data_IF_590425860297
#
_entry.id   IF_590425860297
#
_cell.length_a   1.000
_cell.length_b   1.000
_cell.length_c   1.000
_cell.angle_alpha   90.00
_cell.angle_beta   90.00
_cell.angle_gamma   90.00
#
_symmetry.space_group_name_H-M   'P 1'
#
loop_
_entity.id
_entity.type
_entity.pdbx_description
1 polymer ?
#
# COMPACT_ATOMS: atom_id res chain seq x y z
N UNK A 1 -27.25 15.46 8.14
CA UNK A 1 -27.25 14.24 6.84
C UNK A 1 -26.24 14.96 6.42
N UNK A 2 -24.76 14.83 5.73
CA UNK A 2 -24.08 15.12 5.23
C UNK A 2 -24.49 13.90 3.85
N UNK A 3 -24.39 14.95 2.74
CA UNK A 3 -24.07 14.13 1.54
C UNK A 3 -22.53 14.20 1.23
N UNK A 4 -21.99 13.28 1.07
CA UNK A 4 -20.75 12.91 0.66
C UNK A 4 -20.30 13.56 -0.75
N UNK A 5 -19.49 14.46 -0.65
CA UNK A 5 -18.48 15.37 -1.91
C UNK A 5 -17.74 14.63 -2.70
N UNK A 6 -18.00 14.41 -3.74
CA UNK A 6 -17.38 13.31 -4.55
C UNK A 6 -17.23 14.66 -6.26
N UNK A 7 -16.15 15.18 -6.37
CA UNK A 7 -15.85 16.32 -7.44
C UNK A 7 -15.82 15.73 -8.63
N UNK A 8 -16.56 16.13 -9.71
CA UNK A 8 -17.30 15.78 -10.87
C UNK A 8 -15.92 15.44 -11.89
N UNK A 9 -15.91 14.58 -12.26
CA UNK A 9 -14.65 14.38 -13.65
C UNK A 9 -14.81 14.84 -14.87
N UNK A 10 -16.39 15.22 -14.69
CA UNK A 10 -16.74 15.44 -16.44
C UNK A 10 -16.44 16.94 -16.52
N UNK A 11 -16.09 17.99 -15.45
CA UNK A 11 -16.32 19.24 -16.00
C UNK A 11 -15.00 19.35 -14.79
N UNK A 12 -14.02 19.60 -15.28
CA UNK A 12 -12.36 19.73 -14.61
C UNK A 12 -12.43 21.27 -14.58
N UNK A 13 -12.86 22.30 -15.26
CA UNK A 13 -12.62 23.47 -15.42
C UNK A 13 -13.71 24.21 -14.00
N UNK A 14 -14.60 23.57 -13.68
CA UNK A 14 -15.83 24.32 -12.93
C UNK A 14 -15.34 23.60 -11.39
N UNK A 15 -14.25 23.32 -11.34
CA UNK A 15 -13.71 22.48 -9.84
C UNK A 15 -13.75 23.28 -8.39
N UNK A 16 -13.98 24.77 -8.95
CA UNK A 16 -14.38 25.83 -7.62
C UNK A 16 -16.08 25.50 -7.34
N UNK A 17 -16.67 25.14 -7.94
CA UNK A 17 -18.12 25.47 -7.70
C UNK A 17 -18.42 23.58 -7.62
N UNK A 18 -18.96 23.50 -5.93
CA UNK A 18 -19.48 22.46 -5.10
C UNK A 18 -20.87 22.04 -6.25
N UNK A 19 -20.90 21.09 -7.17
CA UNK A 19 -21.83 20.26 -7.55
C UNK A 19 -22.24 18.96 -6.83
N UNK A 20 -22.68 18.86 -5.94
CA UNK A 20 -23.20 17.75 -5.31
C UNK A 20 -23.85 17.08 -6.08
N UNK A 21 -23.56 15.33 -6.44
CA UNK A 21 -24.92 14.49 -6.66
C UNK A 21 -26.00 14.18 -5.78
N UNK A 22 -26.77 14.06 -5.83
CA UNK A 22 -27.35 12.87 -5.35
C UNK A 22 -27.49 11.24 -5.81
N UNK A 23 -26.77 10.12 -4.63
CA UNK A 23 -26.40 9.16 -5.12
C UNK A 23 -27.58 8.40 -5.61
N UNK A 24 -27.62 7.86 -7.20
CA UNK A 24 -28.55 7.15 -7.74
C UNK A 24 -29.23 7.99 -8.75
N UNK A 25 -29.28 9.05 -8.89
CA UNK A 25 -29.96 9.87 -9.97
C UNK A 25 -29.29 10.55 -10.97
N UNK A 26 -29.38 10.35 -12.32
CA UNK A 26 -28.24 10.93 -13.37
C UNK A 26 -28.87 12.48 -13.31
N UNK A 27 -29.46 13.12 -12.78
CA UNK A 27 -30.02 14.33 -12.47
C UNK A 27 -29.64 14.99 -11.45
N UNK A 28 -28.82 15.85 -11.51
CA UNK A 28 -28.43 17.27 -10.41
C UNK A 28 -29.76 18.02 -9.69
N UNK A 29 -30.07 17.94 -8.74
CA UNK A 29 -31.31 18.91 -8.47
C UNK A 29 -31.49 20.64 -8.83
N UNK A 30 -32.34 21.02 -9.13
CA UNK A 30 -32.13 22.22 -9.73
C UNK A 30 -31.66 23.27 -8.60
N UNK A 31 -31.38 23.31 -7.25
CA UNK A 31 -31.10 24.33 -6.46
C UNK A 31 -29.37 24.00 -6.19
N UNK A 32 -28.70 22.95 -6.79
CA UNK A 32 -27.58 22.60 -6.76
C UNK A 32 -26.62 23.77 -7.85
N UNK A 33 -27.19 23.73 -9.04
CA UNK A 33 -26.73 24.41 -10.59
C UNK A 33 -26.87 26.13 -10.07
N UNK A 34 -25.69 26.80 -10.00
CA UNK A 34 -25.99 28.47 -9.71
C UNK A 34 -26.50 28.64 -11.48
N UNK A 35 -26.86 30.04 -11.39
CA UNK A 35 -28.16 30.63 -12.18
C UNK A 35 -27.11 30.93 -13.27
N UNK A 36 -25.72 31.24 -13.21
CA UNK A 36 -24.91 31.67 -13.85
C UNK A 36 -23.91 30.31 -14.96
N UNK A 37 -24.76 29.13 -14.57
CA UNK A 37 -24.14 28.31 -15.49
C UNK A 37 -25.24 27.56 -16.05
N UNK A 38 -26.05 27.41 -15.75
CA UNK A 38 -27.37 27.12 -16.60
C UNK A 38 -27.60 27.18 -18.00
N UNK A 39 -27.36 28.77 -18.59
CA UNK A 39 -27.16 28.85 -20.14
C UNK A 39 -26.38 28.36 -20.57
N UNK A 40 -24.85 28.15 -20.37
CA UNK A 40 -23.84 27.82 -20.54
C UNK A 40 -23.84 26.08 -20.43
N UNK A 41 -24.20 25.74 -20.13
CA UNK A 41 -25.16 24.03 -19.77
C UNK A 41 -25.67 23.93 -20.57
N UNK A 42 -26.91 24.50 -20.97
CA UNK A 42 -27.87 23.95 -21.56
C UNK A 42 -27.74 24.51 -23.26
N UNK A 43 -26.50 25.26 -23.65
CA UNK A 43 -26.14 25.44 -24.84
C UNK A 43 -25.65 24.25 -25.12
N UNK A 44 -24.49 23.80 -24.29
CA UNK A 44 -23.50 22.97 -24.59
C UNK A 44 -24.63 21.52 -25.10
N UNK A 45 -25.60 20.85 -24.20
CA UNK A 45 -26.69 19.93 -24.18
C UNK A 45 -27.39 20.39 -25.55
N UNK A 46 -27.85 21.36 -25.86
CA UNK A 46 -28.64 21.45 -27.03
C UNK A 46 -27.32 21.36 -28.40
N UNK A 47 -26.09 21.70 -28.47
CA UNK A 47 -25.28 21.59 -29.17
C UNK A 47 -24.91 19.83 -29.25
N UNK A 48 -24.70 19.08 -28.29
CA UNK A 48 -24.89 17.55 -28.14
C UNK A 48 -26.00 16.87 -28.71
N UNK A 49 -26.88 17.32 -28.66
CA UNK A 49 -27.96 16.93 -29.21
C UNK A 49 -28.62 17.13 -30.56
N UNK A 50 -27.97 18.53 -31.09
CA UNK A 50 -27.90 18.59 -31.96
C UNK A 50 -26.69 17.90 -33.37
N UNK A 51 -25.93 17.59 -32.78
CA UNK A 51 -24.78 16.66 -33.01
C UNK A 51 -25.31 15.56 -33.77
N UNK A 52 -25.54 15.08 -34.99
CA UNK A 52 -26.06 13.42 -35.64
C UNK A 52 -24.80 12.38 -35.16
N UNK A 53 -25.50 11.05 -34.37
CA UNK A 53 -24.86 10.13 -34.21
C UNK A 53 -23.74 9.80 -35.66
N UNK A 54 -22.73 10.34 -35.36
CA UNK A 54 -21.75 9.68 -35.89
C UNK A 54 -20.31 10.17 -35.13
N UNK A 55 -20.10 8.63 -34.33
CA UNK A 55 -18.96 8.89 -34.11
C UNK A 55 -18.28 7.90 -34.69
N UNK A 56 -17.63 8.94 -36.05
CA UNK A 56 -16.20 8.73 -36.46
C UNK A 56 -15.49 8.49 -35.38
N UNK A 57 -14.95 7.93 -34.74
CA UNK A 57 -13.35 7.71 -33.83
C UNK A 57 -12.13 8.12 -35.06
N UNK A 58 -12.05 9.12 -34.84
CA UNK A 58 -11.05 10.24 -35.02
C UNK A 58 -9.56 9.20 -34.26
N UNK A 59 -9.33 8.26 -34.77
CA UNK A 59 -8.12 7.93 -34.41
C UNK A 59 -7.17 9.50 -34.52
N UNK A 60 -7.28 9.43 -33.06
CA UNK A 60 -6.00 10.53 -32.17
C UNK A 60 -4.67 9.37 -32.27
N UNK A 61 -3.85 9.99 -33.48
CA UNK A 61 -2.64 8.52 -33.03
C UNK A 61 -1.93 8.84 -31.94
N UNK A 62 -2.36 7.67 -31.39
CA UNK A 62 -1.63 7.36 -29.83
C UNK A 62 -0.05 7.22 -30.27
N UNK A 63 -0.14 8.37 -29.94
CA UNK A 63 1.91 8.70 -29.73
C UNK A 63 2.19 7.65 -28.57
N UNK A 64 2.74 7.19 -28.37
CA UNK A 64 3.54 6.14 -27.68
C UNK A 64 3.87 5.80 -26.55
N UNK A 65 2.61 6.21 -25.63
CA UNK A 65 3.11 6.57 -24.70
C UNK A 65 1.97 5.40 -23.36
N UNK A 66 1.83 4.21 -24.30
CA UNK A 66 1.06 3.27 -23.69
C UNK A 66 2.01 2.56 -22.71
N UNK A 67 3.40 2.36 -23.38
CA UNK A 67 4.22 1.34 -22.38
C UNK A 67 4.40 1.85 -21.26
N UNK A 68 4.56 3.02 -20.61
CA UNK A 68 4.37 3.59 -19.21
C UNK A 68 3.21 3.25 -18.52
N UNK A 69 1.97 3.29 -18.66
CA UNK A 69 0.98 3.13 -17.95
C UNK A 69 0.80 1.53 -18.21
N UNK A 70 1.24 0.62 -18.54
CA UNK A 70 0.82 -0.58 -19.02
C UNK A 70 1.71 -1.44 -17.93
N UNK A 71 3.28 -0.60 -17.82
CA UNK A 71 4.50 -1.19 -16.71
C UNK A 71 3.95 -0.60 -15.58
N UNK A 72 2.81 0.29 -15.09
CA UNK A 72 2.87 0.65 -14.27
C UNK A 72 1.72 0.03 -13.17
N UNK A 73 0.90 -0.67 -13.80
CA UNK A 73 -0.35 -1.20 -13.46
C UNK A 73 0.45 -2.86 -13.52
N UNK A 74 0.87 -3.32 -14.33
CA UNK A 74 1.99 -4.22 -13.92
C UNK A 74 2.45 -4.66 -12.64
N UNK A 75 3.31 -3.56 -12.32
CA UNK A 75 3.93 -3.50 -10.66
C UNK A 75 3.22 -3.15 -10.32
N UNK A 76 1.89 -2.69 -10.15
CA UNK A 76 0.48 -2.16 -9.18
C UNK A 76 0.70 -3.88 -8.73
N UNK A 77 -0.29 -4.33 -9.71
CA UNK A 77 -0.40 -6.01 -9.56
C UNK A 77 0.30 -6.52 -8.73
N UNK A 78 1.84 -6.42 -8.84
CA UNK A 78 2.96 -7.47 -8.81
C UNK A 78 2.57 -7.26 -7.36
N UNK A 79 2.88 -5.80 -6.60
CA UNK A 79 3.11 -5.30 -5.49
C UNK A 79 1.87 -5.92 -4.37
N UNK A 80 0.43 -5.65 -5.07
CA UNK A 80 -0.80 -6.11 -4.46
C UNK A 80 -0.46 -7.77 -4.30
N UNK A 81 0.12 -8.19 -5.05
CA UNK A 81 -0.22 -9.69 -4.78
C UNK A 81 1.19 -10.63 -3.94
N UNK A 82 2.59 -9.90 -3.73
CA UNK A 82 3.45 -9.72 -3.47
C UNK A 82 2.42 -9.45 -1.86
N UNK A 83 1.67 -8.42 -1.55
CA UNK A 83 1.48 -7.81 0.05
C UNK A 83 0.48 -8.80 -0.10
N UNK A 84 -0.51 -9.74 -0.65
CA UNK A 84 -1.43 -10.47 -0.50
C UNK A 84 -0.93 -11.29 0.72
N UNK A 85 0.36 -12.26 -0.54
CA UNK A 85 1.07 -13.28 0.05
C UNK A 85 1.65 -12.65 1.51
N UNK A 86 2.03 -11.75 1.89
CA UNK A 86 2.46 -11.54 3.22
C UNK A 86 1.43 -11.48 4.07
N UNK A 87 0.15 -11.13 3.52
CA UNK A 87 -0.45 -10.74 4.60
C UNK A 87 -1.35 -12.40 4.93
N UNK A 88 -1.68 -13.39 4.22
CA UNK A 88 -2.13 -15.12 3.82
C UNK A 88 -0.82 -15.26 4.41
N UNK A 89 0.36 -15.05 4.61
CA UNK A 89 1.43 -16.18 5.21
C UNK A 89 1.60 -15.69 6.97
N UNK A 90 1.37 -14.56 7.30
CA UNK A 90 0.83 -13.51 8.61
C UNK A 90 -0.28 -14.16 9.60
N UNK A 91 -1.49 -14.53 8.66
CA UNK A 91 -2.86 -14.98 8.73
C UNK A 91 -2.49 -16.35 9.42
N UNK A 92 -2.00 -17.17 8.40
CA UNK A 92 -1.68 -18.80 8.68
C UNK A 92 -0.61 -19.28 9.42
N UNK A 93 0.26 -18.39 10.01
CA UNK A 93 0.94 -18.27 10.81
C UNK A 93 0.77 -17.89 12.39
N UNK A 94 -0.25 -16.96 12.00
CA UNK A 94 -1.41 -16.97 13.63
C UNK A 94 -2.23 -17.81 13.68
N UNK A 95 -2.76 -18.65 12.62
CA UNK A 95 -3.94 -19.61 13.36
C UNK A 95 -2.28 -20.89 13.53
N UNK A 96 -1.49 -21.38 13.21
CA UNK A 96 -0.43 -22.30 13.22
C UNK A 96 0.03 -21.96 15.01
N UNK A 97 0.33 -20.54 15.14
CA UNK A 97 0.43 -20.39 16.47
C UNK A 97 -0.56 -20.59 17.56
N UNK A 98 -2.12 -19.96 17.58
CA UNK A 98 -2.81 -20.12 18.12
C UNK A 98 -3.32 -21.52 18.31
N UNK A 99 -3.14 -22.59 17.32
CA UNK A 99 -3.55 -23.83 17.86
C UNK A 99 -2.34 -24.47 18.77
N UNK A 100 -1.33 -24.24 18.52
CA UNK A 100 -0.27 -24.90 19.40
C UNK A 100 0.10 -23.96 20.79
N UNK A 101 0.24 -22.40 20.67
CA UNK A 101 0.34 -22.11 21.67
C UNK A 101 -1.09 -20.98 22.63
N UNK A 102 -1.76 -21.49 21.80
CA UNK A 102 -2.74 -20.38 22.28
C UNK A 102 -2.91 -19.11 22.04
N UNK A 103 -2.31 -18.51 21.42
CA UNK A 103 -1.74 -17.19 21.36
C UNK A 103 -1.43 -16.62 19.60
N UNK A 104 -1.72 -15.26 18.97
CA UNK A 104 -1.42 -15.17 17.89
C UNK A 104 0.22 -14.72 18.17
N UNK A 105 1.22 -14.55 16.83
CA UNK A 105 2.47 -14.51 16.55
C UNK A 105 2.63 -12.69 16.40
N UNK A 106 1.70 -12.60 15.39
CA UNK A 106 1.58 -10.95 14.95
C UNK A 106 0.27 -10.79 15.35
N UNK A 107 0.25 -9.47 16.04
CA UNK A 107 -0.35 -8.09 15.91
C UNK A 107 -1.29 -8.14 14.39
N UNK A 108 -2.32 -7.56 14.84
CA UNK A 108 -3.16 -7.06 13.25
C UNK A 108 -2.77 -5.46 13.15
N UNK A 109 -2.46 -5.13 12.04
CA UNK A 109 -1.80 -3.67 11.41
C UNK A 109 -2.86 -3.07 10.35
N UNK A 110 -3.60 -2.72 10.20
CA UNK A 110 -4.22 -2.61 8.93
C UNK A 110 -3.94 -1.41 8.14
N UNK A 111 -3.43 -0.24 8.84
CA UNK A 111 -2.47 0.56 8.40
C UNK A 111 -1.32 0.55 7.95
N UNK A 112 -0.56 -0.16 8.57
CA UNK A 112 0.85 -0.67 8.03
C UNK A 112 0.33 -1.74 6.46
N UNK A 113 -0.28 -2.57 6.75
CA UNK A 113 -0.62 -3.57 5.67
C UNK A 113 -1.56 -2.27 4.30
N UNK A 114 -2.33 -1.42 4.87
CA UNK A 114 -2.49 -0.83 3.17
C UNK A 114 -1.64 0.23 3.17
N UNK A 115 -0.22 0.76 3.87
CA UNK A 115 0.76 1.45 3.87
C UNK A 115 1.34 0.97 2.49
N UNK A 116 1.56 -0.61 2.64
CA UNK A 116 2.69 -1.35 1.74
C UNK A 116 2.25 -1.59 0.71
N UNK A 117 1.36 -1.57 0.84
CA UNK A 117 0.17 -1.74 -0.68
C UNK A 117 0.75 -0.60 -1.81
N UNK A 118 1.06 0.28 -1.65
CA UNK A 118 1.24 1.85 -2.53
C UNK A 118 2.46 2.16 -2.93
N UNK A 119 2.37 2.13 -4.27
CA UNK A 119 3.31 2.60 -4.37
C UNK A 119 4.46 3.68 -4.39
N UNK A 120 5.66 3.92 -4.89
CA UNK A 120 6.97 4.93 -4.22
C UNK A 120 7.19 5.89 -5.10
N UNK A 121 6.35 6.90 -5.01
CA UNK A 121 7.43 7.86 -6.51
C UNK A 121 8.61 8.57 -5.87
N UNK A 122 8.95 8.64 -4.54
CA UNK A 122 10.40 9.33 -3.96
C UNK A 122 11.19 8.83 -3.07
N UNK A 123 11.59 8.75 -2.18
CA UNK A 123 12.50 8.92 -0.82
C UNK A 123 11.95 8.49 -0.09
N UNK A 124 11.42 9.39 0.36
CA UNK A 124 10.01 9.95 1.53
C UNK A 124 9.16 8.76 1.71
N UNK A 125 8.14 8.01 0.22
CA UNK A 125 7.31 7.54 0.47
C UNK A 125 8.34 5.72 0.42
N UNK A 126 9.03 5.93 -0.50
CA UNK A 126 9.99 4.50 0.01
C UNK A 126 10.45 4.38 1.52
N UNK A 127 11.26 5.16 2.41
CA UNK A 127 10.96 5.25 4.04
C UNK A 127 9.94 5.15 4.43
N UNK A 128 8.43 5.66 4.16
CA UNK A 128 7.45 5.03 4.67
C UNK A 128 7.08 3.75 4.48
N UNK A 129 7.42 3.03 3.44
CA UNK A 129 7.34 1.73 2.68
C UNK A 129 8.03 1.00 3.81
N UNK A 130 9.01 1.50 3.73
CA UNK A 130 10.26 0.34 4.68
C UNK A 130 9.72 0.53 6.18
N UNK A 131 9.21 1.94 7.03
CA UNK A 131 8.84 1.79 8.14
C UNK A 131 7.78 0.92 8.46
N UNK A 132 7.04 0.85 7.36
CA UNK A 132 4.92 0.27 7.54
C UNK A 132 5.82 -1.30 7.90
N UNK A 133 6.54 -2.11 6.97
CA UNK A 133 6.88 -3.26 6.79
C UNK A 133 7.76 -3.66 8.07
N UNK A 134 8.33 -2.47 8.23
CA UNK A 134 9.25 -2.91 9.83
C UNK A 134 8.57 -2.79 11.04
N UNK A 135 7.25 -2.20 11.19
CA UNK A 135 6.10 -1.99 11.72
C UNK A 135 5.05 -3.49 11.67
N UNK A 136 4.99 -3.98 11.01
CA UNK A 136 4.59 -5.26 11.15
C UNK A 136 5.52 -6.13 11.25
N UNK A 137 6.95 -6.41 11.59
CA UNK A 137 7.61 -6.96 11.94
C UNK A 137 7.88 -6.67 13.98
N UNK A 138 7.48 -5.79 13.64
CA UNK A 138 7.69 -5.03 15.29
C UNK A 138 6.62 -4.94 16.63
N UNK A 139 5.03 -5.43 15.40
CA UNK A 139 4.01 -5.75 16.06
C UNK A 139 4.05 -7.87 16.60
N UNK A 140 4.75 -8.55 16.62
CA UNK A 140 5.16 -9.33 17.25
C UNK A 140 4.84 -9.31 18.37
N UNK A 141 4.24 -10.24 18.93
CA UNK A 141 3.33 -10.21 20.51
C UNK A 141 4.89 -10.73 21.49
N UNK A 142 5.53 -9.58 21.77
CA UNK A 142 6.38 -10.28 22.60
C UNK A 142 5.95 -9.94 24.10
N UNK A 143 4.91 -9.79 24.43
CA UNK A 143 4.40 -10.02 25.77
C UNK A 143 3.96 -11.63 26.09
N UNK A 144 3.66 -11.77 24.85
CA UNK A 144 2.82 -13.51 25.58
C UNK A 144 4.22 -14.55 24.75
N UNK A 145 5.46 -14.20 24.06
CA UNK A 145 6.43 -15.16 23.75
C UNK A 145 7.49 -15.13 25.17
N UNK A 146 7.66 -13.92 25.67
CA UNK A 146 8.71 -14.04 26.94
C UNK A 146 8.03 -14.69 28.27
N UNK A 147 6.88 -14.90 28.25
CA UNK A 147 5.95 -15.47 28.80
C UNK A 147 6.61 -17.49 28.38
N UNK A 148 7.13 -17.49 27.73
CA UNK A 148 7.20 -19.07 26.53
C UNK A 148 8.64 -19.06 26.89
N UNK A 149 9.81 -17.93 26.83
CA UNK A 149 11.02 -18.18 26.67
C UNK A 149 11.89 -18.07 28.03
N UNK A 150 12.81 -18.54 28.03
CA UNK A 150 13.63 -18.26 29.54
C UNK A 150 14.79 -17.17 29.61
N UNK A 151 14.88 -16.69 28.47
CA UNK A 151 16.05 -15.49 28.01
C UNK A 151 15.62 -14.16 28.65
N UNK A 152 16.11 -13.26 29.29
CA UNK A 152 15.49 -11.74 29.26
C UNK A 152 16.53 -11.15 28.26
N UNK A 153 15.50 -11.08 27.00
CA UNK A 153 15.90 -10.89 25.88
C UNK A 153 15.47 -9.49 25.48
N UNK A 154 15.47 -7.84 24.91
CA UNK A 154 14.64 -7.35 24.40
C UNK A 154 14.63 -7.41 22.76
N UNK A 155 13.29 -6.43 22.01
CA UNK A 155 13.27 -6.53 20.97
C UNK A 155 12.46 -7.65 20.51
N UNK A 156 11.40 -7.15 19.63
CA UNK A 156 10.89 -7.91 18.94
C UNK A 156 11.37 -9.10 18.28
N UNK A 157 12.61 -9.17 17.39
CA UNK A 157 12.90 -10.44 16.69
C UNK A 157 13.84 -11.13 17.75
N UNK A 158 14.54 -10.75 18.47
CA UNK A 158 15.32 -11.37 19.22
C UNK A 158 14.90 -12.31 20.47
N UNK A 159 13.67 -12.04 21.02
CA UNK A 159 12.29 -12.57 21.48
C UNK A 159 11.89 -13.59 20.60
N UNK A 160 11.63 -13.81 19.18
CA UNK A 160 11.03 -14.39 18.61
C UNK A 160 12.13 -15.54 18.28
N UNK A 161 13.63 -14.90 18.23
CA UNK A 161 14.77 -16.29 18.01
C UNK A 161 14.78 -16.52 18.75
N UNK A 162 14.64 -16.35 20.14
CA UNK A 162 15.14 -17.01 21.46
C UNK A 162 14.08 -18.06 21.72
N UNK A 163 13.05 -17.63 21.35
CA UNK A 163 11.76 -18.51 20.86
C UNK A 163 11.79 -19.80 20.17
N UNK A 164 12.40 -19.31 18.94
CA UNK A 164 12.18 -20.59 17.90
C UNK A 164 13.55 -21.42 18.25
N UNK A 165 14.78 -21.15 18.94
CA UNK A 165 15.97 -21.45 19.57
C UNK A 165 15.59 -22.81 20.88
N UNK A 166 14.24 -22.06 21.61
CA UNK A 166 13.87 -23.20 22.72
C UNK A 166 12.65 -24.04 21.98
N UNK A 167 12.03 -23.71 20.99
CA UNK A 167 10.91 -25.13 20.59
C UNK A 167 11.43 -25.36 19.41
N UNK A 168 11.77 -24.68 18.77
CA UNK A 168 12.24 -25.24 17.09
C UNK A 168 13.43 -25.58 16.77
N UNK A 169 14.65 -26.24 17.64
CA UNK A 169 16.32 -26.16 17.19
C UNK A 169 16.53 -26.20 15.74
N UNK A 170 15.53 -26.52 15.06
CA UNK A 170 16.40 -26.96 13.82
C UNK A 170 15.85 -25.54 12.81
N UNK A 171 15.30 -24.78 13.50
CA UNK A 171 14.86 -23.69 12.47
C UNK A 171 15.69 -22.78 11.74
N UNK A 172 15.48 -22.42 10.54
CA UNK A 172 16.15 -21.85 9.41
C UNK A 172 16.47 -20.32 10.08
N UNK A 173 18.01 -20.41 10.15
CA UNK A 173 18.45 -18.84 10.69
C UNK A 173 18.37 -17.72 9.99
N UNK A 174 18.02 -17.94 8.24
CA UNK A 174 18.12 -16.69 7.33
C UNK A 174 16.91 -15.98 7.50
N UNK A 175 15.91 -16.90 8.35
CA UNK A 175 14.44 -16.15 8.63
C UNK A 175 14.85 -14.70 9.72
N UNK A 176 15.77 -15.07 10.99
CA UNK A 176 16.03 -13.73 11.71
C UNK A 176 17.28 -12.86 10.66
N UNK A 177 17.63 -13.19 10.42
CA UNK A 177 18.72 -12.59 9.56
C UNK A 177 18.03 -11.44 9.12
N UNK A 178 16.82 -12.38 8.06
CA UNK A 178 16.41 -11.17 6.91
C UNK A 178 15.38 -10.16 7.87
N UNK A 179 14.93 -11.10 8.95
CA UNK A 179 14.10 -9.56 9.85
C UNK A 179 14.98 -8.62 10.19
N UNK A 180 16.38 -8.91 10.23
CA UNK A 180 17.45 -8.07 11.26
C UNK A 180 17.83 -7.26 10.54
N UNK A 181 17.52 -7.88 8.61
CA UNK A 181 18.15 -6.83 7.07
C UNK A 181 16.97 -6.00 7.20
N UNK A 182 15.90 -6.18 7.09
CA UNK A 182 14.89 -5.25 7.16
C UNK A 182 14.40 -4.13 7.90
N UNK A 183 14.99 -4.45 9.31
CA UNK A 183 15.01 -3.06 10.51
C UNK A 183 16.26 -2.56 10.38
N UNK A 184 17.21 -3.29 9.83
CA UNK A 184 18.61 -2.51 9.71
C UNK A 184 18.19 -1.34 8.28
N UNK A 185 17.46 -1.15 7.28
CA UNK A 185 17.07 -0.66 6.09
C UNK A 185 16.38 0.39 6.85
N UNK A 186 15.44 0.45 7.95
CA UNK A 186 14.87 1.65 8.33
C UNK A 186 15.47 2.11 8.68
N UNK A 187 16.37 1.70 9.77
CA UNK A 187 17.36 2.71 10.56
C UNK A 187 18.16 3.68 9.78
N UNK A 188 18.73 2.87 8.82
CA UNK A 188 19.41 4.04 7.70
C UNK A 188 18.99 4.77 6.92
N UNK A 189 18.19 5.82 7.54
CA UNK A 189 17.38 7.17 6.97
C UNK A 189 18.28 7.84 6.15
N UNK A 190 18.77 7.92 4.97
CA UNK A 190 18.94 8.56 3.70
C UNK A 190 19.46 10.37 4.90
N UNK A 191 20.64 11.17 4.34
CA UNK A 191 21.10 10.79 3.34
C UNK A 191 22.70 9.65 3.63
N UNK A 192 22.45 8.83 3.29
CA UNK A 192 23.61 7.98 3.74
C UNK A 192 25.21 8.80 2.95
N UNK A 193 26.11 9.52 3.62
CA UNK A 193 27.09 9.48 3.32
C UNK A 193 27.78 8.54 2.71
N UNK A 194 28.21 8.65 0.94
CA UNK A 194 28.44 7.59 0.53
C UNK A 194 29.23 6.43 0.77
N UNK A 195 29.72 6.19 2.13
CA UNK A 195 30.54 5.39 2.73
C UNK A 195 30.42 4.72 3.44
N UNK A 196 28.86 4.48 4.17
CA UNK A 196 28.09 3.26 4.78
C UNK A 196 28.13 2.27 3.94
N UNK A 197 29.18 1.38 3.75
CA UNK A 197 28.88 -0.47 3.02
C UNK A 197 27.52 -0.87 3.82
N UNK A 198 27.04 -0.39 4.71
CA UNK A 198 25.95 -1.65 5.38
C UNK A 198 24.52 -1.29 4.48
N UNK A 199 24.44 -0.53 3.79
CA UNK A 199 23.18 -0.30 3.08
C UNK A 199 23.17 -0.76 1.55
N UNK A 200 24.05 -1.00 1.15
CA UNK A 200 24.26 -1.97 -0.18
C UNK A 200 24.70 -3.32 0.38
N UNK A 201 25.21 -3.69 1.10
CA UNK A 201 25.69 -4.99 1.53
C UNK A 201 23.53 -5.55 1.95
N UNK A 202 23.19 -4.86 2.83
CA UNK A 202 21.77 -5.48 3.49
C UNK A 202 20.55 -5.39 1.79
N UNK A 203 21.06 -4.87 1.44
CA UNK A 203 19.71 -4.68 -0.26
C UNK A 203 20.41 -6.21 -0.98
N UNK A 204 21.60 -6.14 -0.98
CA UNK A 204 22.30 -7.11 -1.82
C UNK A 204 22.08 -8.34 -1.14
N UNK A 205 22.26 -8.54 0.16
CA UNK A 205 21.62 -9.97 0.83
C UNK A 205 20.10 -10.37 0.72
N UNK A 206 19.23 -9.40 1.01
CA UNK A 206 17.99 -9.52 0.78
C UNK A 206 17.51 -9.92 -1.10
N UNK A 207 18.23 -9.36 -2.11
CA UNK A 207 18.12 -9.51 -3.40
C UNK A 207 18.75 -11.19 -4.00
N UNK A 208 19.82 -11.21 -3.45
CA UNK A 208 20.63 -12.40 -3.52
C UNK A 208 20.16 -13.85 -3.03
N UNK A 209 18.98 -13.74 -2.55
CA UNK A 209 18.82 -15.02 -1.62
C UNK A 209 17.46 -15.32 -2.72
N UNK A 210 17.49 -14.84 -3.88
CA UNK A 210 16.57 -15.21 -4.42
C UNK A 210 16.81 -16.36 -6.09
N UNK A 211 18.30 -17.35 -5.75
CA UNK A 211 18.65 -18.07 -6.72
C UNK A 211 18.69 -19.57 -5.92
#
# INVERSE_FOLDING_TARGET
>A
MGYEYVPSYLLPRFGPLKLIFKTGSNKYPDWTMPPEIIPAVKEKLIAYKKSPKKVEIEEIPLEEDASGNINILLTDRGISNITNEIIQSRRNINFIFSNKFKTKLFKDNEMAILNIRKLCSNEEDFNNRIQSLTTLIDEINTKELKKMVNKTTDGSINILDAFLEDRLPNYDKSIIVNLRNIVTLRSKKFPIHSDDPKFPSGLGRIMGSCT
#
